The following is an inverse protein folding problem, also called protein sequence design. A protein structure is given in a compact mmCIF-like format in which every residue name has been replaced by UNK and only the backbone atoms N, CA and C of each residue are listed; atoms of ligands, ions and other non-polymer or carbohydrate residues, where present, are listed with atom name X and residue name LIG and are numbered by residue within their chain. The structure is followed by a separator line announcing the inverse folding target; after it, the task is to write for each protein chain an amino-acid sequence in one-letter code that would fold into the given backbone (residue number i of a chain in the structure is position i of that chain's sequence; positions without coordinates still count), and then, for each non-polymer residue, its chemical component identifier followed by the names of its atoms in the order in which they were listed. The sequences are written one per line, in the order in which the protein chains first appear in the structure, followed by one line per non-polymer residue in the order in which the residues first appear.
data_IF_206348512400
#
_entry.id   IF_206348512400
#
_cell.length_a   1.000
_cell.length_b   1.000
_cell.length_c   1.000
_cell.angle_alpha   90.00
_cell.angle_beta   90.00
_cell.angle_gamma   90.00
#
_symmetry.space_group_name_H-M   'P 1'
#
loop_
_entity.id
_entity.type
_entity.pdbx_description
1 polymer ?
#
# COMPACT_ATOMS: atom_id res chain seq x y z
N UNK A 1 -5.97 22.01 -36.90
CA UNK A 1 -6.02 22.84 -35.69
C UNK A 1 -6.79 22.11 -34.67
N UNK A 2 -7.81 21.13 -34.84
CA UNK A 2 -8.27 20.58 -33.92
C UNK A 2 -8.13 18.94 -33.28
N UNK A 3 -7.49 18.48 -34.15
CA UNK A 3 -6.39 17.37 -33.84
C UNK A 3 -5.12 17.74 -32.78
N UNK A 4 -4.80 19.21 -33.36
CA UNK A 4 -3.12 19.22 -32.48
C UNK A 4 -3.50 19.96 -30.86
N UNK A 5 -4.50 20.19 -30.68
CA UNK A 5 -5.38 20.91 -29.53
C UNK A 5 -5.50 19.88 -28.81
N UNK A 6 -6.11 18.48 -29.02
CA UNK A 6 -6.49 17.60 -28.44
C UNK A 6 -5.64 16.36 -27.78
N UNK A 7 -4.02 16.56 -29.07
CA UNK A 7 -3.15 15.89 -28.44
C UNK A 7 -2.00 16.90 -27.42
N UNK A 8 -2.22 17.79 -27.39
CA UNK A 8 -1.54 18.56 -26.44
C UNK A 8 -2.55 18.62 -24.84
N UNK A 9 -3.79 18.67 -24.84
CA UNK A 9 -4.60 18.53 -23.88
C UNK A 9 -4.37 16.86 -23.00
N UNK A 10 -4.07 16.12 -24.24
CA UNK A 10 -4.27 14.82 -23.69
C UNK A 10 -2.68 14.79 -23.04
N UNK A 11 -1.48 15.00 -23.43
CA UNK A 11 -0.11 15.27 -23.06
C UNK A 11 0.18 15.70 -21.56
N UNK A 12 -0.94 16.96 -21.52
CA UNK A 12 -1.31 17.69 -20.20
C UNK A 12 -1.76 17.10 -19.25
N UNK A 13 -2.92 16.50 -19.28
CA UNK A 13 -3.93 15.94 -18.50
C UNK A 13 -2.78 14.15 -18.22
N UNK A 14 -2.51 13.64 -18.86
CA UNK A 14 -0.85 12.02 -18.63
C UNK A 14 0.44 13.32 -17.78
N UNK A 15 0.54 14.23 -17.83
CA UNK A 15 1.16 15.06 -16.91
C UNK A 15 1.13 14.82 -15.58
N UNK A 16 -0.38 15.48 -15.52
CA UNK A 16 -0.72 16.01 -14.32
C UNK A 16 -1.07 14.94 -13.58
N UNK A 17 -1.70 13.88 -14.29
CA UNK A 17 -2.46 12.66 -13.86
C UNK A 17 -0.74 11.72 -12.81
N UNK A 18 0.10 11.55 -13.65
CA UNK A 18 1.74 11.24 -13.39
C UNK A 18 2.10 12.14 -11.72
N UNK A 19 2.18 13.44 -11.95
CA UNK A 19 2.54 14.33 -10.88
C UNK A 19 1.77 13.97 -9.65
N UNK A 20 0.16 13.71 -10.02
CA UNK A 20 -0.66 13.17 -8.62
C UNK A 20 -0.31 12.36 -8.18
N UNK A 21 0.00 10.91 -9.21
CA UNK A 21 -0.19 9.86 -8.56
C UNK A 21 1.74 9.16 -7.90
N UNK A 22 2.79 10.30 -8.29
CA UNK A 22 3.81 10.17 -7.73
C UNK A 22 3.93 11.10 -6.41
N UNK A 23 2.82 11.96 -5.79
CA UNK A 23 2.51 12.60 -4.72
C UNK A 23 1.97 11.35 -3.92
N UNK A 24 0.81 11.06 -4.57
CA UNK A 24 0.11 9.63 -3.81
C UNK A 24 1.12 9.01 -2.97
N UNK A 25 2.10 8.32 -4.20
CA UNK A 25 2.56 7.20 -3.87
C UNK A 25 3.92 7.97 -2.80
N UNK A 26 4.34 8.63 -2.65
CA UNK A 26 5.48 9.28 -1.95
C UNK A 26 4.64 9.56 -0.36
N UNK A 27 3.57 10.01 -0.59
CA UNK A 27 2.66 9.96 0.57
C UNK A 27 2.80 8.99 1.47
N UNK A 28 2.21 7.66 0.56
CA UNK A 28 2.11 6.33 1.05
C UNK A 28 3.96 6.07 1.53
N UNK A 29 4.41 5.87 0.71
CA UNK A 29 5.86 5.20 1.31
C UNK A 29 6.08 6.37 2.66
N UNK A 30 5.80 7.83 3.10
CA UNK A 30 6.35 8.23 4.34
C UNK A 30 5.50 7.75 5.31
N UNK A 31 4.12 7.64 4.89
CA UNK A 31 3.26 6.96 5.67
C UNK A 31 3.79 5.48 6.32
N UNK A 32 3.93 5.06 5.66
CA UNK A 32 4.35 3.66 5.77
C UNK A 32 6.02 3.71 6.47
N UNK A 33 6.81 3.88 6.01
CA UNK A 33 8.09 4.22 6.84
C UNK A 33 7.66 4.81 8.03
N UNK A 34 6.83 6.04 8.55
CA UNK A 34 6.72 6.18 9.65
C UNK A 34 6.15 5.15 10.53
N UNK A 35 5.25 4.75 9.96
CA UNK A 35 4.19 3.89 10.80
C UNK A 35 5.34 2.43 10.68
N UNK A 36 6.11 1.75 10.32
CA UNK A 36 7.36 0.95 10.92
C UNK A 36 7.90 1.28 12.24
N UNK A 37 8.73 2.53 11.42
CA UNK A 37 9.46 2.78 12.87
C UNK A 37 8.75 3.52 14.35
N UNK A 38 7.32 4.29 13.53
CA UNK A 38 6.84 4.41 15.16
C UNK A 38 5.41 3.66 15.05
N UNK A 39 5.82 1.92 15.39
CA UNK A 39 4.96 1.29 15.63
C UNK A 39 3.80 1.44 15.83
N UNK A 40 2.45 1.09 15.74
CA UNK A 40 0.90 1.04 16.47
C UNK A 40 1.53 1.24 18.01
N UNK A 41 0.58 1.35 18.99
CA UNK A 41 0.87 0.92 20.62
C UNK A 41 2.32 1.04 21.04
N UNK A 42 3.02 2.34 20.29
CA UNK A 42 4.39 2.70 20.71
C UNK A 42 5.38 1.76 20.67
N UNK A 43 6.72 2.45 21.25
CA UNK A 43 8.39 1.63 21.78
C UNK A 43 8.18 1.87 23.14
N UNK A 44 8.36 0.67 24.16
CA UNK A 44 8.84 0.89 25.15
C UNK A 44 9.98 2.13 25.10
N UNK A 45 9.70 3.25 26.66
CA UNK A 45 11.02 4.35 26.58
C UNK A 45 11.86 3.71 27.37
N UNK A 46 13.03 4.39 27.33
CA UNK A 46 13.91 4.23 27.82
C UNK A 46 13.94 4.72 29.03
N UNK A 47 14.15 3.99 30.78
CA UNK A 47 14.52 4.20 31.70
C UNK A 47 15.56 5.79 31.97
N UNK A 48 15.09 6.98 32.45
CA UNK A 48 16.21 8.02 32.66
C UNK A 48 17.49 7.73 34.04
N UNK A 49 16.93 6.78 34.89
CA UNK A 49 17.35 6.65 36.07
C UNK A 49 18.44 5.37 36.14
N UNK A 50 18.62 4.29 35.10
CA UNK A 50 18.97 3.01 35.47
C UNK A 50 19.91 2.86 33.84
N UNK A 51 20.81 2.32 34.48
CA UNK A 51 21.64 1.63 32.86
C UNK A 51 20.77 0.85 31.60
N UNK A 52 20.82 1.57 30.94
CA UNK A 52 20.11 0.76 29.51
C UNK A 52 20.69 -0.75 29.50
N UNK A 53 19.77 -1.33 29.87
CA UNK A 53 19.61 -2.95 29.93
C UNK A 53 18.51 -3.60 29.33
N UNK A 54 18.63 -4.62 28.31
CA UNK A 54 17.32 -5.48 28.07
C UNK A 54 17.31 -6.27 28.98
N UNK A 55 16.02 -6.28 29.26
CA UNK A 55 15.58 -7.36 30.87
C UNK A 55 15.98 -9.10 30.07
N UNK A 56 16.27 -9.50 31.10
CA UNK A 56 17.14 -10.76 30.86
C UNK A 56 15.87 -11.71 29.96
N UNK A 57 14.47 -11.71 30.70
CA UNK A 57 13.38 -12.06 29.84
C UNK A 57 12.54 -11.57 28.80
N UNK A 58 13.15 -11.33 28.08
CA UNK A 58 12.22 -10.80 26.30
C UNK A 58 10.71 -11.08 26.31
N UNK A 59 10.33 -12.21 26.75
CA UNK A 59 8.88 -13.03 26.62
C UNK A 59 8.10 -12.08 26.63
N UNK A 60 8.11 -11.38 27.77
CA UNK A 60 6.98 -10.35 28.31
C UNK A 60 7.40 -9.38 28.82
N UNK A 61 8.82 -8.42 27.90
CA UNK A 61 9.45 -7.43 28.31
C UNK A 61 9.89 -7.03 27.28
N UNK A 62 9.21 -6.22 26.13
CA UNK A 62 10.69 -5.42 25.14
C UNK A 62 11.62 -4.77 25.59
N UNK A 63 13.04 -4.73 25.02
CA UNK A 63 13.86 -3.89 25.33
C UNK A 63 13.10 -2.38 25.31
N UNK A 64 14.01 -1.14 25.59
CA UNK A 64 14.06 0.34 25.49
C UNK A 64 14.47 0.35 23.76
N UNK A 65 13.19 1.15 22.96
CA UNK A 65 13.24 1.19 21.78
C UNK A 65 11.86 0.02 21.01
N UNK A 66 11.95 -1.11 21.20
CA UNK A 66 11.32 -1.89 20.94
C UNK A 66 9.87 -1.62 21.16
N UNK A 67 8.66 -2.25 20.51
CA UNK A 67 7.50 -2.38 20.18
C UNK A 67 6.96 -2.82 21.28
N UNK A 68 5.73 -2.04 21.36
CA UNK A 68 5.18 -2.78 23.06
C UNK A 68 4.23 -3.56 22.14
N UNK A 69 3.10 -3.65 20.99
CA UNK A 69 2.43 -4.48 20.60
C UNK A 69 3.28 -5.95 19.67
N UNK A 70 4.76 -5.82 19.36
CA UNK A 70 5.14 -6.98 19.23
C UNK A 70 5.18 -7.85 20.23
N UNK A 71 5.27 -8.03 21.31
CA UNK A 71 5.35 -8.95 22.39
C UNK A 71 3.29 -9.07 23.29
N UNK A 72 2.80 -7.97 22.73
CA UNK A 72 1.72 -8.64 23.49
C UNK A 72 0.29 -9.35 22.12
N UNK A 73 0.63 -9.22 20.79
CA UNK A 73 0.19 -9.25 19.79
C UNK A 73 0.79 -9.86 18.70
N UNK A 74 1.66 -10.47 18.97
CA UNK A 74 3.05 -10.70 18.56
C UNK A 74 2.17 -11.34 16.75
N UNK A 75 1.45 -12.65 16.48
CA UNK A 75 0.82 -12.85 15.51
C UNK A 75 0.15 -11.68 14.53
N UNK A 76 -0.16 -10.93 15.49
CA UNK A 76 -1.15 -9.80 14.57
C UNK A 76 -0.07 -8.75 14.31
N UNK A 77 1.08 -8.45 14.85
CA UNK A 77 1.98 -7.22 14.29
C UNK A 77 3.07 -7.95 13.57
N UNK A 78 3.15 -9.13 13.20
CA UNK A 78 3.76 -9.83 12.23
C UNK A 78 3.03 -9.70 10.60
N UNK A 79 1.91 -9.87 11.17
CA UNK A 79 0.89 -9.54 9.37
C UNK A 79 1.26 -7.92 9.59
N UNK A 80 0.95 -7.17 10.27
CA UNK A 80 1.23 -6.00 10.20
C UNK A 80 2.17 -5.30 9.27
N UNK A 81 3.28 -5.80 10.02
CA UNK A 81 4.83 -5.40 9.59
C UNK A 81 4.96 -5.87 7.82
N UNK A 82 4.29 -7.20 7.72
CA UNK A 82 4.26 -7.80 6.70
C UNK A 82 3.94 -7.04 5.63
N UNK A 83 1.94 -6.68 6.00
CA UNK A 83 1.59 -5.73 5.00
C UNK A 83 2.12 -4.26 5.20
N UNK A 84 2.30 -3.84 5.67
CA UNK A 84 3.35 -2.41 5.98
C UNK A 84 4.35 -2.68 4.80
N UNK A 85 5.15 -3.63 4.75
CA UNK A 85 6.60 -3.37 3.81
C UNK A 85 6.12 -4.06 2.64
N UNK A 86 4.90 -4.81 2.39
CA UNK A 86 5.00 -4.67 0.68
C UNK A 86 3.97 -3.86 0.64
N UNK A 87 3.21 -2.65 1.40
CA UNK A 87 2.99 -1.55 0.59
C UNK A 87 3.76 -0.26 0.37
N UNK A 88 4.79 0.00 1.55
CA UNK A 88 5.87 0.19 0.93
C UNK A 88 6.99 -0.14 -0.17
N UNK A 89 7.22 -0.94 0.17
CA UNK A 89 8.34 -1.59 -1.29
C UNK A 89 6.85 -1.17 -2.65
N UNK A 90 6.37 -1.73 -2.69
CA UNK A 90 5.28 -1.48 -4.02
C UNK A 90 5.07 0.58 -3.99
N UNK A 91 4.87 1.14 -3.11
CA UNK A 91 4.73 2.65 -3.54
C UNK A 91 5.56 3.23 -3.97
N UNK A 92 6.87 2.38 -3.29
CA UNK A 92 8.43 2.93 -4.10
C UNK A 92 8.76 2.49 -5.45
N UNK A 93 8.47 1.08 -5.55
CA UNK A 93 8.01 0.81 -6.91
C UNK A 93 7.39 1.42 -7.90
N UNK A 94 6.20 2.11 -7.34
CA UNK A 94 5.37 2.61 -8.35
C UNK A 94 6.12 4.42 -8.39
N UNK A 95 6.94 4.91 -7.32
CA UNK A 95 7.30 6.24 -7.59
C UNK A 95 8.54 6.27 -8.46
N UNK A 96 9.27 4.86 -8.46
CA UNK A 96 10.79 4.59 -9.33
C UNK A 96 10.33 4.76 -10.68
N UNK A 97 8.50 3.85 -11.26
CA UNK A 97 8.16 4.17 -12.50
C UNK A 97 7.73 5.30 -12.93
N UNK A 98 7.62 5.89 -11.77
CA UNK A 98 7.06 7.25 -11.94
C UNK A 98 7.93 8.38 -12.71
N UNK A 99 9.02 8.04 -11.65
CA UNK A 99 10.46 9.04 -12.13
C UNK A 99 11.04 8.70 -13.55
N UNK A 100 11.54 7.70 -13.41
CA UNK A 100 12.32 6.53 -14.38
C UNK A 100 11.70 7.46 -15.74
N UNK A 101 10.65 8.47 -16.13
CA UNK A 101 10.45 9.33 -17.42
C UNK A 101 10.02 7.50 -17.95
N UNK A 102 9.44 7.18 -18.26
CA UNK A 102 8.76 5.81 -19.15
C UNK A 102 7.81 6.68 -19.35
N UNK A 103 7.28 6.47 -21.20
CA UNK A 103 6.57 6.92 -21.63
C UNK A 103 5.13 6.50 -21.46
N UNK A 104 4.09 6.73 -20.28
CA UNK A 104 3.05 6.40 -19.77
C UNK A 104 1.78 6.12 -21.21
N UNK A 105 2.51 6.45 -22.43
CA UNK A 105 1.96 6.26 -23.61
C UNK A 105 1.99 4.83 -23.85
N UNK A 106 2.91 4.59 -23.40
CA UNK A 106 3.10 2.72 -23.73
C UNK A 106 2.73 1.72 -22.50
N UNK A 107 1.55 0.84 -23.53
CA UNK A 107 0.06 0.21 -22.47
C UNK A 107 0.92 -0.66 -21.35
N UNK A 108 2.22 -1.01 -21.72
CA UNK A 108 2.80 -2.18 -20.68
C UNK A 108 3.07 -1.19 -19.19
N UNK A 109 3.43 -0.38 -19.67
CA UNK A 109 4.21 0.61 -18.46
C UNK A 109 3.07 1.28 -17.75
N UNK A 110 1.72 1.41 -17.98
CA UNK A 110 0.59 2.03 -17.56
C UNK A 110 0.08 1.02 -17.05
N UNK A 111 0.09 -0.41 -17.42
CA UNK A 111 -0.34 -1.64 -16.87
C UNK A 111 0.16 -2.35 -15.92
N UNK A 112 1.26 -2.21 -15.67
CA UNK A 112 2.20 -2.06 -14.64
C UNK A 112 2.36 -1.50 -13.03
N UNK A 113 1.99 -0.08 -14.00
CA UNK A 113 1.90 1.28 -12.73
C UNK A 113 0.48 0.84 -12.28
N UNK A 114 -0.54 0.08 -12.93
CA UNK A 114 -1.70 -0.15 -12.57
C UNK A 114 -1.88 -1.14 -11.32
N UNK A 115 -1.01 -2.01 -11.90
CA UNK A 115 -0.86 -3.24 -10.94
C UNK A 115 -0.12 -2.31 -9.73
N UNK A 116 0.82 -2.02 -9.83
CA UNK A 116 1.38 -1.37 -8.96
C UNK A 116 0.71 -0.80 -7.95
N UNK A 117 -0.22 0.07 -8.44
CA UNK A 117 -0.93 1.00 -7.51
C UNK A 117 -1.91 0.05 -6.70
N UNK A 118 -2.61 -1.03 -7.67
CA UNK A 118 -3.62 -1.62 -7.09
C UNK A 118 -3.14 -2.69 -5.51
N UNK A 119 -1.79 -3.47 -5.94
CA UNK A 119 -1.04 -3.67 -4.55
C UNK A 119 -1.06 -2.34 -4.00
N UNK A 120 -0.23 -1.59 -3.77
CA UNK A 120 0.15 -0.58 -2.63
C UNK A 120 -1.38 -0.18 -2.46
N UNK A 121 -2.46 0.14 -2.46
CA UNK A 121 -3.74 0.34 -1.92
C UNK A 121 -4.17 -1.13 -1.70
N UNK A 122 -4.42 -2.07 -2.07
CA UNK A 122 -4.76 -3.26 -1.29
C UNK A 122 -3.98 -3.56 -0.15
N UNK A 123 -2.69 -3.50 0.09
CA UNK A 123 -1.78 -3.80 1.11
C UNK A 123 -1.80 -2.51 2.21
N UNK A 124 -1.90 -1.49 1.85
CA UNK A 124 -2.52 0.07 2.39
C UNK A 124 -3.77 -0.07 3.62
N UNK A 125 -4.80 -1.14 2.59
CA UNK A 125 -6.26 -1.38 3.85
C UNK A 125 -6.04 -2.20 4.58
N UNK A 126 -5.27 -3.60 4.15
CA UNK A 126 -5.13 -4.52 5.64
C UNK A 126 -4.45 -3.96 6.24
N UNK A 127 -2.69 -3.25 5.91
CA UNK A 127 -2.52 -2.79 7.20
C UNK A 127 -2.91 -1.71 7.82
N UNK A 128 -4.03 -0.73 7.52
CA UNK A 128 -4.98 -0.07 8.38
C UNK A 128 -5.40 -0.76 9.00
N UNK A 129 -6.10 -2.18 8.56
CA UNK A 129 -7.18 -2.55 9.69
C UNK A 129 -6.48 -3.68 10.46
N UNK A 130 -5.30 -4.44 10.45
CA UNK A 130 -4.61 -4.64 10.94
C UNK A 130 -4.28 -3.84 12.62
N UNK A 131 -3.64 -2.74 11.93
CA UNK A 131 -2.80 -1.28 12.61
C UNK A 131 -4.22 -1.58 13.51
N UNK A 132 -4.89 -0.72 13.59
CA UNK A 132 -6.40 -0.74 14.24
C UNK A 132 -6.89 -1.44 15.05
N UNK A 133 -7.26 -2.65 14.36
CA UNK A 133 -7.67 -3.67 15.17
C UNK A 133 -6.72 -4.38 16.65
N UNK A 134 -5.26 -4.00 16.32
CA UNK A 134 -4.69 -4.27 17.11
C UNK A 134 -4.19 -3.07 18.57
N UNK A 135 -4.62 -1.52 18.16
CA UNK A 135 -4.74 -0.83 18.90
C UNK A 135 -6.76 -0.49 19.60
N UNK A 136 -7.43 -1.48 18.84
CA UNK A 136 -8.93 -1.14 19.70
C UNK A 136 -8.73 -1.82 21.14
N UNK A 137 -9.50 -1.58 22.21
CA UNK A 137 -9.84 -2.32 23.36
C UNK A 137 -10.78 -3.32 22.75
N UNK A 138 -11.06 -4.25 23.70
CA UNK A 138 -12.06 -5.23 23.72
C UNK A 138 -13.57 -4.85 23.71
N UNK A 139 -13.88 -3.55 25.10
CA UNK A 139 -15.38 -3.13 24.84
C UNK A 139 -16.18 -2.33 23.70
N UNK A 140 -14.80 -1.82 22.86
CA UNK A 140 -15.47 -1.34 21.52
C UNK A 140 -15.13 -2.86 20.06
N UNK A 141 -14.48 -3.72 20.25
CA UNK A 141 -14.47 -4.87 19.61
C UNK A 141 -15.38 -5.15 18.34
N UNK A 142 -16.41 -5.66 19.40
CA UNK A 142 -17.69 -6.37 18.45
C UNK A 142 -18.18 -5.21 17.31
N UNK A 143 -18.61 -4.42 17.63
CA UNK A 143 -19.09 -2.77 16.91
C UNK A 143 -17.62 -2.77 15.87
N UNK A 144 -16.34 -2.44 15.84
CA UNK A 144 -15.56 -2.37 15.39
C UNK A 144 -14.67 -3.60 14.16
N UNK A 145 -15.50 -5.14 14.69
CA UNK A 145 -15.44 -6.15 13.94
C UNK A 145 -16.31 -6.21 12.49
N UNK A 146 -17.39 -5.94 13.07
CA UNK A 146 -18.81 -5.69 12.03
C UNK A 146 -18.35 -4.64 10.67
N UNK A 147 -17.60 -3.52 11.41
CA UNK A 147 -17.26 -2.40 10.09
C UNK A 147 -16.40 -2.93 9.51
N UNK A 148 -15.32 -3.12 9.78
CA UNK A 148 -13.83 -4.22 9.02
C UNK A 148 -14.39 -5.14 7.91
N UNK A 149 -15.79 -6.13 8.85
CA UNK A 149 -16.37 -7.16 7.34
C UNK A 149 -16.45 -6.25 6.16
N UNK A 150 -17.22 -5.48 6.87
CA UNK A 150 -18.57 -4.40 5.92
C UNK A 150 -17.16 -3.65 4.50
N UNK A 151 -16.23 -3.16 5.28
CA UNK A 151 -15.45 -2.15 5.08
C UNK A 151 -14.39 -3.71 3.91
N UNK A 152 -14.03 -4.26 4.37
CA UNK A 152 -13.39 -5.75 3.62
C UNK A 152 -13.94 -6.24 2.38
N UNK A 153 -15.34 -6.68 1.92
CA UNK A 153 -16.37 -6.92 1.37
C UNK A 153 -16.65 -6.09 -0.08
N UNK A 154 -16.80 -4.66 0.85
CA UNK A 154 -16.66 -3.77 -0.29
C UNK A 154 -15.46 -3.29 -1.00
N UNK A 155 -14.34 -3.64 -0.44
CA UNK A 155 -12.87 -3.29 -0.80
C UNK A 155 -12.74 -4.42 -1.77
N UNK A 156 -13.08 -5.45 -1.42
CA UNK A 156 -13.25 -6.79 -2.61
C UNK A 156 -13.68 -6.66 -4.11
N UNK A 157 -14.64 -6.39 -3.41
CA UNK A 157 -15.76 -6.31 -4.72
C UNK A 157 -14.96 -4.95 -5.22
N UNK A 158 -14.65 -3.85 -4.96
CA UNK A 158 -14.35 -2.93 -5.67
C UNK A 158 -12.59 -3.49 -6.63
N UNK A 159 -11.95 -4.36 -5.74
CA UNK A 159 -10.51 -4.38 -5.94
C UNK A 159 -10.89 -5.83 -7.62
N UNK A 160 -11.91 -6.86 -7.40
CA UNK A 160 -12.57 -7.70 -8.16
C UNK A 160 -13.05 -7.29 -9.27
N UNK A 161 -13.20 -6.08 -9.72
CA UNK A 161 -14.67 -5.29 -10.72
C UNK A 161 -12.90 -4.37 -11.19
N UNK A 162 -12.18 -3.74 -10.57
CA UNK A 162 -10.75 -3.14 -11.05
C UNK A 162 -9.50 -4.46 -11.48
N UNK A 163 -9.57 -5.84 -11.40
CA UNK A 163 -8.64 -6.83 -11.53
C UNK A 163 -9.73 -7.14 -12.98
N UNK A 164 -10.49 -7.40 -13.17
CA UNK A 164 -11.54 -8.00 -14.17
C UNK A 164 -11.53 -6.59 -15.21
N UNK A 165 -11.29 -5.11 -15.31
CA UNK A 165 -11.30 -4.67 -16.29
C UNK A 165 -9.64 -4.92 -16.96
N UNK A 166 -8.61 -4.65 -15.74
CA UNK A 166 -7.50 -4.35 -16.53
C UNK A 166 -6.78 -6.22 -16.69
N UNK A 167 -7.55 -7.26 -16.40
CA UNK A 167 -7.83 -8.80 -17.13
C UNK A 167 -8.30 -8.59 -18.39
N UNK A 168 -9.10 -7.69 -18.87
CA UNK A 168 -10.06 -7.74 -19.64
C UNK A 168 -9.36 -6.88 -20.98
N UNK A 169 -8.78 -5.46 -20.52
CA UNK A 169 -7.75 -4.40 -21.47
C UNK A 169 -6.44 -5.59 -21.89
N UNK A 170 -6.28 -6.13 -21.14
CA UNK A 170 -5.29 -6.92 -21.34
C UNK A 170 -5.61 -8.19 -22.65
N UNK A 171 -6.21 -9.11 -22.15
CA UNK A 171 -6.86 -9.57 -23.00
C UNK A 171 -7.36 -9.41 -24.39
N UNK A 172 -7.83 -8.66 -24.58
CA UNK A 172 -8.41 -7.81 -25.95
C UNK A 172 -7.16 -6.97 -26.59
N UNK A 173 -6.02 -6.61 -25.72
CA UNK A 173 -4.74 -6.35 -26.53
C UNK A 173 -4.13 -7.58 -27.08
N UNK A 174 -3.80 -8.71 -26.00
CA UNK A 174 -3.29 -9.88 -26.28
C UNK A 174 -3.96 -10.14 -27.75
N UNK A 175 -5.30 -10.60 -27.99
CA UNK A 175 -6.52 -11.26 -28.86
C UNK A 175 -5.79 -10.35 -30.37
N UNK A 176 -6.12 -8.85 -30.01
CA UNK A 176 -5.83 -7.58 -31.20
C UNK A 176 -4.00 -7.79 -31.92
N UNK A 177 -3.23 -8.09 -31.02
CA UNK A 177 -1.44 -8.16 -31.73
C UNK A 177 -1.28 -9.84 -31.83
N UNK A 178 -2.45 -11.11 -31.34
CA UNK A 178 -2.40 -12.43 -32.12
C UNK A 178 -3.54 -12.22 -33.39
N UNK A 179 -3.87 -11.57 -33.50
CA UNK A 179 -4.78 -11.54 -34.54
C UNK A 179 -4.35 -10.27 -35.84
N UNK A 180 -3.63 -9.48 -35.31
CA UNK A 180 -2.78 -8.66 -36.17
C UNK A 180 -1.29 -9.02 -36.68
N UNK A 181 -0.56 -10.32 -36.06
CA UNK A 181 0.48 -11.03 -36.96
C UNK A 181 0.00 -12.24 -38.00
N UNK A 182 -1.21 -12.41 -37.57
CA UNK A 182 -1.73 -13.38 -38.50
C UNK A 182 -2.65 -12.73 -40.00
N UNK A 183 -1.97 -11.84 -40.46
CA UNK A 183 -2.24 -11.02 -41.41
C UNK A 183 -1.20 -10.38 -42.18
#
# INVERSE_FOLDING_TARGET
MANWLAIKNKEEWLKDMRGNLSLAATIITTITFQTAINPPGGVRPATENEKLKCPENLENNPCPGESVLAIVYQEAYVRFLLFNTICFVSSLAVCLLLVSGFSLNNRFFTWLLSIGMCITMTTLTLTYMIGADMVTPYPVWYRTQTMYNKVIYTWLALLGLIILFLCLRLFVWIVTKCIGKRK
#
